data_IF_267158139719
#
_entry.id   IF_267158139719
#
_cell.length_a   1.000
_cell.length_b   1.000
_cell.length_c   1.000
_cell.angle_alpha   90.00
_cell.angle_beta   90.00
_cell.angle_gamma   90.00
#
_symmetry.space_group_name_H-M   'P 1'
#
loop_
_entity.id
_entity.type
_entity.pdbx_description
1 polymer ?
#
# COMPACT_ATOMS: atom_id res chain seq x y z
N UNK A 1 0.94 17.38 15.42
CA UNK A 1 0.13 16.77 14.06
C UNK A 1 1.32 15.58 14.16
N UNK A 2 0.52 14.63 13.78
CA UNK A 2 1.24 13.78 13.18
C UNK A 2 0.92 13.57 11.89
N UNK A 3 2.20 13.51 10.72
CA UNK A 3 1.61 13.28 9.48
C UNK A 3 2.40 12.00 8.88
N UNK A 4 1.99 10.74 8.51
CA UNK A 4 2.11 9.78 8.50
C UNK A 4 2.63 10.12 6.67
N UNK A 5 3.66 9.59 5.93
CA UNK A 5 3.30 10.13 4.70
C UNK A 5 4.26 8.79 3.63
N UNK A 6 3.94 7.85 2.94
CA UNK A 6 4.71 7.06 2.68
C UNK A 6 5.94 7.40 1.73
N UNK A 7 6.48 6.45 1.85
CA UNK A 7 8.01 6.68 1.70
C UNK A 7 8.48 6.36 0.52
N UNK A 8 9.03 7.36 -0.42
CA UNK A 8 9.61 7.78 -1.37
C UNK A 8 10.62 6.47 -2.11
N UNK A 9 11.37 6.29 -0.98
CA UNK A 9 12.29 4.92 -2.11
C UNK A 9 11.80 3.19 -2.04
N UNK A 10 10.37 3.29 -0.93
CA UNK A 10 9.59 2.45 -1.11
C UNK A 10 8.95 1.96 -2.76
N UNK A 11 8.18 3.35 -2.60
CA UNK A 11 7.28 3.76 -4.14
C UNK A 11 8.28 3.77 -5.16
N UNK A 12 9.58 3.98 -5.32
CA UNK A 12 10.36 4.42 -6.54
C UNK A 12 11.09 2.85 -6.67
N UNK A 13 11.24 2.03 -5.61
CA UNK A 13 11.53 0.67 -6.00
C UNK A 13 10.55 -0.31 -6.54
N UNK A 14 9.42 0.17 -6.43
CA UNK A 14 7.97 -0.75 -7.13
C UNK A 14 7.53 0.41 -8.48
N UNK A 15 8.20 1.26 -8.44
CA UNK A 15 8.09 1.87 -9.80
C UNK A 15 8.74 1.50 -11.12
N UNK A 16 10.30 1.33 -10.62
CA UNK A 16 11.28 0.88 -11.26
C UNK A 16 10.93 -0.96 -11.86
N UNK A 17 10.50 -2.08 -10.89
CA UNK A 17 9.70 -3.23 -11.09
C UNK A 17 8.34 -2.81 -12.32
N UNK A 18 7.60 -1.74 -11.87
CA UNK A 18 6.51 -2.17 -12.81
C UNK A 18 7.25 -1.38 -14.22
N UNK A 19 8.76 -0.50 -14.37
CA UNK A 19 9.04 -0.08 -15.89
C UNK A 19 9.63 -1.73 -16.35
N UNK A 20 10.25 -1.87 -15.67
CA UNK A 20 10.69 -3.59 -16.14
C UNK A 20 9.86 -4.69 -16.82
N UNK A 21 8.75 -4.65 -15.92
CA UNK A 21 7.52 -5.22 -16.24
C UNK A 21 7.07 -4.78 -18.08
N UNK A 22 6.64 -3.14 -17.80
CA UNK A 22 5.98 -3.11 -18.74
C UNK A 22 7.30 -2.50 -19.84
N UNK A 23 8.47 -2.78 -19.90
CA UNK A 23 9.51 -3.02 -20.92
C UNK A 23 9.57 -4.67 -21.44
N UNK A 24 9.18 -5.43 -20.63
CA UNK A 24 8.74 -7.08 -20.88
C UNK A 24 7.51 -7.27 -21.69
N UNK A 25 6.56 -6.50 -21.30
CA UNK A 25 5.04 -6.77 -22.13
C UNK A 25 5.34 -6.22 -23.99
N UNK A 26 6.14 -5.13 -23.62
CA UNK A 26 6.03 -4.08 -24.96
C UNK A 26 6.96 -4.76 -25.72
N UNK A 27 8.08 -5.71 -25.49
CA UNK A 27 9.03 -6.48 -26.11
C UNK A 27 8.14 -7.90 -26.98
N UNK A 28 7.37 -8.08 -25.85
CA UNK A 28 7.12 -9.40 -25.80
C UNK A 28 5.66 -9.36 -27.18
N UNK A 29 4.94 -8.34 -27.22
CA UNK A 29 3.85 -7.92 -28.19
C UNK A 29 4.58 -7.16 -29.41
N UNK A 30 6.34 -7.00 -29.33
CA UNK A 30 6.94 -6.63 -30.53
C UNK A 30 7.17 -7.55 -31.53
N UNK A 31 8.02 -8.21 -30.33
CA UNK A 31 8.04 -9.90 -31.23
C UNK A 31 7.20 -10.77 -31.78
N UNK A 32 6.25 -10.71 -31.28
CA UNK A 32 4.66 -10.91 -31.80
C UNK A 32 4.57 -10.68 -33.41
N UNK A 33 4.29 -9.02 -33.03
CA UNK A 33 4.13 -8.19 -34.04
C UNK A 33 4.84 -8.32 -35.34
N UNK A 34 6.28 -8.45 -35.16
CA UNK A 34 7.14 -8.55 -36.07
C UNK A 34 7.87 -10.05 -36.50
N UNK A 35 8.39 -10.76 -35.67
CA UNK A 35 9.25 -11.84 -36.06
C UNK A 35 8.32 -13.28 -35.53
N UNK A 36 7.53 -13.21 -34.39
CA UNK A 36 6.13 -14.16 -34.44
C UNK A 36 7.75 -15.69 -34.04
N UNK A 37 8.61 -15.32 -33.28
CA UNK A 37 9.46 -16.79 -32.81
C UNK A 37 8.84 -17.64 -32.70
N UNK A 38 8.24 -17.48 -31.63
CA UNK A 38 7.13 -18.71 -30.67
C UNK A 38 5.90 -18.95 -31.12
N UNK A 39 5.59 -20.17 -30.21
CA UNK A 39 4.21 -20.20 -30.93
C UNK A 39 2.74 -19.27 -30.28
N UNK A 40 1.81 -19.14 -30.94
CA UNK A 40 0.71 -17.99 -30.47
C UNK A 40 0.41 -18.50 -28.90
N UNK A 41 0.40 -19.31 -28.34
CA UNK A 41 -0.12 -19.53 -26.94
C UNK A 41 1.06 -19.36 -26.00
N UNK A 42 2.14 -19.40 -26.70
CA UNK A 42 3.32 -18.57 -25.84
C UNK A 42 3.17 -17.00 -25.56
N UNK A 43 2.83 -16.01 -26.52
CA UNK A 43 2.35 -14.88 -26.30
C UNK A 43 1.44 -14.67 -26.15
N UNK A 44 0.05 -15.49 -26.18
CA UNK A 44 -0.77 -15.50 -24.95
C UNK A 44 -0.89 -15.18 -23.72
N UNK A 45 -0.04 -16.26 -23.13
CA UNK A 45 -0.31 -17.48 -21.73
C UNK A 45 0.85 -15.84 -20.85
N UNK A 46 2.35 -15.56 -21.78
CA UNK A 46 3.29 -14.42 -21.01
C UNK A 46 2.48 -13.13 -20.79
N UNK A 47 1.89 -12.60 -22.15
CA UNK A 47 0.71 -11.35 -22.39
C UNK A 47 0.43 -11.27 -21.21
N UNK A 48 -0.73 -12.21 -20.96
CA UNK A 48 -1.39 -12.25 -19.76
C UNK A 48 -0.93 -12.35 -18.58
N UNK A 49 -0.13 -13.30 -18.19
CA UNK A 49 0.85 -13.24 -16.96
C UNK A 49 1.39 -11.90 -16.67
N UNK A 50 1.86 -11.52 -17.35
CA UNK A 50 2.63 -10.04 -17.27
C UNK A 50 1.71 -9.05 -17.04
N UNK A 51 0.50 -8.88 -17.63
CA UNK A 51 -0.59 -7.95 -17.26
C UNK A 51 -1.02 -7.98 -16.38
N UNK A 52 -1.95 -9.20 -15.84
CA UNK A 52 -2.28 -9.85 -14.33
C UNK A 52 -0.94 -8.97 -13.27
N UNK A 53 -0.13 -9.82 -13.13
CA UNK A 53 0.99 -9.05 -12.48
C UNK A 53 1.06 -7.67 -12.51
N UNK A 54 0.99 -7.03 -13.32
CA UNK A 54 1.56 -5.44 -13.69
C UNK A 54 0.24 -4.73 -12.33
N UNK A 55 -1.42 -5.33 -13.15
CA UNK A 55 -2.39 -4.58 -12.87
C UNK A 55 -2.44 -5.17 -10.91
N UNK A 56 -1.91 -6.18 -10.64
CA UNK A 56 -2.03 -6.30 -9.13
C UNK A 56 -0.91 -5.78 -8.08
N UNK A 57 0.29 -5.47 -9.13
CA UNK A 57 0.94 -3.93 -8.56
C UNK A 57 0.61 -2.74 -8.66
N UNK A 58 -0.14 -2.04 -9.56
CA UNK A 58 -0.17 -1.27 -9.07
C UNK A 58 -1.38 -0.72 -8.47
N UNK A 59 -3.00 -1.62 -8.25
CA UNK A 59 -3.94 -1.70 -7.61
C UNK A 59 -2.81 -1.64 -6.01
N UNK A 60 -2.04 -2.60 -5.75
CA UNK A 60 -1.51 -2.64 -3.91
C UNK A 60 -0.81 -1.31 -3.80
N UNK A 61 -0.07 -0.43 -5.23
CA UNK A 61 0.30 0.96 -4.82
C UNK A 61 -0.32 1.74 -4.69
N UNK A 62 -1.41 1.79 -5.53
CA UNK A 62 -2.93 2.85 -5.37
C UNK A 62 -3.11 2.38 -3.84
N UNK A 63 -3.15 1.56 -3.56
CA UNK A 63 -4.63 1.03 -2.24
C UNK A 63 -3.43 1.86 -1.05
N UNK A 64 -1.94 1.44 -1.39
CA UNK A 64 -0.93 1.91 -0.44
C UNK A 64 -0.66 3.32 0.04
N UNK A 65 -0.99 3.77 -1.03
CA UNK A 65 -0.44 5.30 -1.31
C UNK A 65 -1.29 6.11 -1.07
N UNK A 66 -1.16 6.22 0.78
CA UNK A 66 -2.26 7.26 1.45
C UNK A 66 -1.65 8.09 2.77
N UNK A 67 -1.78 8.71 2.59
CA UNK A 67 -1.48 10.11 3.76
C UNK A 67 -2.26 9.90 5.03
N UNK A 68 -1.98 10.08 6.21
CA UNK A 68 -2.57 10.21 7.58
C UNK A 68 -1.79 11.34 8.38
N UNK A 69 -3.17 11.59 8.49
CA UNK A 69 -2.34 12.66 9.99
C UNK A 69 -3.70 12.51 11.16
N UNK A 70 -2.80 12.41 11.76
CA UNK A 70 -3.44 12.26 13.37
C UNK A 70 -2.68 13.61 13.92
N UNK A 71 -3.93 14.37 14.67
CA UNK A 71 -4.47 15.37 15.26
C UNK A 71 -4.51 15.24 16.90
N UNK A 72 -5.42 15.77 17.54
CA UNK A 72 -5.45 16.38 18.74
C UNK A 72 -6.54 15.38 19.56
N UNK A 73 -7.11 15.40 18.50
CA UNK A 73 -8.93 14.24 18.34
C UNK A 73 -9.40 14.05 17.00
N UNK A 74 -8.16 13.99 15.75
CA UNK A 74 -9.55 13.53 14.90
C UNK A 74 -8.23 13.08 13.67
N UNK A 75 -8.59 12.26 12.87
CA UNK A 75 -7.92 11.53 11.81
C UNK A 75 -8.09 12.19 10.98
N UNK A 76 -7.28 12.57 9.85
CA UNK A 76 -7.15 12.69 8.21
C UNK A 76 -7.02 11.67 7.41
N UNK A 77 -7.48 11.12 6.31
CA UNK A 77 -6.77 10.30 5.52
C UNK A 77 -6.95 10.98 4.24
N UNK A 78 -6.01 11.05 3.63
CA UNK A 78 -6.24 11.00 2.16
C UNK A 78 -5.38 10.17 1.10
N UNK A 79 -6.15 9.99 -0.16
CA UNK A 79 -5.98 8.83 -1.04
C UNK A 79 -5.70 9.16 -2.32
N UNK A 80 -4.49 10.42 -2.74
CA UNK A 80 -4.17 11.14 -3.74
C UNK A 80 -4.52 10.69 -4.85
N UNK A 81 -4.33 9.23 -5.13
CA UNK A 81 -4.01 8.29 -5.89
C UNK A 81 -6.05 8.39 -6.34
N UNK A 82 -6.66 8.24 -5.68
CA UNK A 82 -8.35 7.98 -6.06
C UNK A 82 -9.19 9.34 -5.26
N UNK A 83 -8.41 9.91 -5.44
CA UNK A 83 -9.08 11.47 -5.08
C UNK A 83 -10.17 11.45 -3.72
N UNK A 84 -9.94 10.87 -2.65
CA UNK A 84 -10.68 10.74 -1.66
C UNK A 84 -10.12 11.53 -0.81
N UNK A 85 -10.38 12.41 0.22
CA UNK A 85 -10.07 12.52 1.52
C UNK A 85 -11.38 12.76 2.70
N UNK A 86 -11.25 11.75 3.55
CA UNK A 86 -11.75 11.11 4.44
C UNK A 86 -11.27 11.88 5.97
N UNK A 87 -12.35 12.49 7.07
CA UNK A 87 -11.89 12.91 8.45
C UNK A 87 -12.63 12.07 9.15
N UNK A 88 -11.98 12.16 10.55
CA UNK A 88 -12.68 10.90 11.47
C UNK A 88 -12.22 11.14 13.00
N UNK A 89 -13.03 11.53 13.09
CA UNK A 89 -12.94 11.40 14.95
C UNK A 89 -12.57 10.54 15.54
N UNK A 90 -11.67 10.41 16.92
CA UNK A 90 -11.13 9.48 17.76
C UNK A 90 -12.47 8.63 18.12
N UNK A 91 -13.70 9.23 18.34
CA UNK A 91 -15.20 7.86 18.49
C UNK A 91 -14.87 7.12 17.17
N UNK A 92 -15.13 7.73 15.89
CA UNK A 92 -15.16 6.75 14.79
C UNK A 92 -14.10 5.68 14.62
N UNK A 93 -12.96 5.67 15.67
CA UNK A 93 -12.24 4.54 15.60
C UNK A 93 -12.80 3.35 16.34
N UNK A 94 -13.34 1.97 15.68
CA UNK A 94 -13.74 1.04 16.36
C UNK A 94 -12.61 0.21 17.16
N UNK A 95 -11.87 0.07 16.13
CA UNK A 95 -10.97 -1.05 16.69
C UNK A 95 -9.26 -0.98 15.90
N UNK A 96 -8.27 -1.41 16.41
CA UNK A 96 -6.90 -0.90 15.97
C UNK A 96 -6.02 -2.16 16.49
N UNK A 97 -5.01 -2.54 15.26
CA UNK A 97 -4.29 -3.83 15.85
C UNK A 97 -3.26 -3.80 15.42
N UNK A 98 -1.98 -3.93 15.65
CA UNK A 98 -0.54 -3.92 15.36
C UNK A 98 -0.18 -5.52 15.25
N UNK A 99 0.66 -5.73 14.29
CA UNK A 99 0.87 -7.02 13.91
C UNK A 99 2.59 -6.53 13.64
N UNK A 100 3.39 -7.98 14.48
CA UNK A 100 4.73 -7.83 14.51
C UNK A 100 4.98 -8.95 13.52
N UNK A 101 6.12 -8.70 12.47
CA UNK A 101 6.37 -9.91 11.54
C UNK A 101 7.50 -9.99 11.73
N UNK A 102 8.70 -10.88 11.95
CA UNK A 102 10.01 -11.55 12.13
C UNK A 102 10.35 -11.74 10.65
N UNK A 103 11.48 -11.15 9.70
CA UNK A 103 11.71 -11.61 8.46
C UNK A 103 13.39 -11.19 7.88
N UNK A 104 13.85 -12.31 7.91
CA UNK A 104 15.44 -11.68 7.70
C UNK A 104 16.05 -11.37 8.36
N UNK A 105 16.01 -11.41 9.76
CA UNK A 105 16.63 -10.53 10.79
C UNK A 105 15.84 -8.97 11.20
N UNK A 106 15.00 -8.78 10.02
CA UNK A 106 13.84 -7.46 10.28
C UNK A 106 12.54 -7.70 10.52
N UNK A 107 12.42 -6.88 11.56
CA UNK A 107 10.92 -6.01 12.03
C UNK A 107 9.89 -5.58 11.17
N UNK A 108 9.27 -6.37 10.93
CA UNK A 108 7.98 -6.13 9.86
C UNK A 108 6.91 -5.41 11.14
N UNK A 109 6.39 -3.91 11.06
CA UNK A 109 5.26 -4.09 12.10
C UNK A 109 3.86 -3.32 11.18
N UNK A 110 2.72 -3.44 11.37
CA UNK A 110 1.94 -3.23 10.15
C UNK A 110 0.66 -2.84 11.66
N UNK A 111 -0.13 -1.66 11.12
CA UNK A 111 -0.66 -1.24 12.10
C UNK A 111 -2.11 -0.86 10.93
N UNK A 112 -3.11 -1.51 11.71
CA UNK A 112 -4.56 -1.85 11.31
C UNK A 112 -5.90 -0.75 12.04
N UNK A 113 -6.50 0.15 11.55
CA UNK A 113 -7.28 1.29 12.28
C UNK A 113 -8.52 0.81 11.37
N UNK A 114 -9.68 0.55 12.15
CA UNK A 114 -10.92 -0.12 11.33
C UNK A 114 -11.89 1.30 12.05
N UNK A 115 -12.41 1.98 11.05
CA UNK A 115 -13.53 2.67 11.15
C UNK A 115 -15.01 2.41 11.19
N UNK A 116 -15.46 3.61 12.10
CA UNK A 116 -17.36 3.44 12.15
C UNK A 116 -17.70 3.10 10.94
N UNK A 117 -17.45 3.58 9.49
CA UNK A 117 -18.04 3.22 8.17
C UNK A 117 -17.31 2.42 7.67
N UNK A 118 -17.09 0.63 8.23
CA UNK A 118 -16.40 -0.32 8.23
C UNK A 118 -15.02 -0.31 7.35
N UNK A 119 -14.49 0.96 7.12
CA UNK A 119 -13.44 1.27 6.24
C UNK A 119 -12.38 0.76 6.94
N UNK A 120 -10.95 0.12 6.75
CA UNK A 120 -10.07 -0.14 7.60
C UNK A 120 -8.61 0.34 6.65
N UNK A 121 -7.46 0.71 7.81
CA UNK A 121 -6.55 1.36 6.38
C UNK A 121 -5.16 0.90 7.72
N UNK A 122 -3.95 -0.06 6.99
CA UNK A 122 -3.17 -0.64 7.08
C UNK A 122 -1.69 0.63 6.78
N UNK A 123 -1.25 0.87 8.04
CA UNK A 123 -0.04 1.39 8.00
C UNK A 123 0.77 0.60 8.29
N UNK A 124 2.51 0.28 7.60
CA UNK A 124 3.39 -0.12 8.01
C UNK A 124 4.86 0.57 8.36
N UNK A 125 5.65 0.39 9.32
CA UNK A 125 6.87 0.84 9.12
C UNK A 125 8.00 1.23 7.83
N UNK A 126 7.43 0.31 7.31
CA UNK A 126 8.71 -0.50 5.75
C UNK A 126 8.45 0.86 4.62
N UNK A 127 6.57 0.92 4.78
CA UNK A 127 6.04 1.87 3.18
C UNK A 127 5.85 3.78 3.84
N UNK A 128 5.63 3.54 5.71
CA UNK A 128 5.22 4.84 5.70
C UNK A 128 6.15 5.60 6.82
N UNK A 129 6.50 6.86 6.95
CA UNK A 129 7.11 7.57 7.98
C UNK A 129 6.81 7.89 9.34
N UNK A 130 6.86 8.42 10.05
CA UNK A 130 6.59 8.55 11.23
C UNK A 130 5.32 7.27 11.98
N UNK A 131 5.69 6.07 11.48
CA UNK A 131 4.74 5.42 11.91
C UNK A 131 4.59 4.84 13.51
N UNK A 132 6.21 4.43 14.10
CA UNK A 132 6.22 4.78 15.58
C UNK A 132 5.51 5.82 16.13
N UNK A 133 5.57 7.07 15.87
CA UNK A 133 5.33 8.24 16.82
C UNK A 133 3.20 7.51 16.50
N UNK A 134 2.95 7.67 15.32
CA UNK A 134 1.22 7.07 15.34
C UNK A 134 1.23 6.17 15.95
N UNK A 135 1.66 5.23 16.42
CA UNK A 135 1.40 4.19 17.15
C UNK A 135 1.47 4.37 18.48
N UNK A 136 2.17 5.38 19.04
CA UNK A 136 2.35 5.65 20.30
C UNK A 136 1.31 6.61 20.57
N UNK A 137 0.51 7.48 20.20
CA UNK A 137 -0.40 8.19 19.31
C UNK A 137 -1.48 7.17 19.84
N UNK A 138 -2.02 6.08 18.93
CA UNK A 138 -2.94 5.55 19.14
C UNK A 138 -2.82 4.47 20.47
N UNK A 139 -1.40 4.25 20.77
CA UNK A 139 -1.55 3.49 22.47
C UNK A 139 -1.99 4.17 23.41
N UNK A 140 -1.49 5.85 23.63
CA UNK A 140 -2.33 6.94 24.74
C UNK A 140 -3.45 7.28 24.17
N UNK A 141 -3.99 7.20 23.16
CA UNK A 141 -5.57 7.90 22.83
C UNK A 141 -6.66 6.99 22.94
N UNK A 142 -6.13 6.09 22.42
CA UNK A 142 -6.98 4.46 21.62
C UNK A 142 -7.00 3.56 22.14
N UNK A 143 -5.80 3.58 23.36
CA UNK A 143 -5.45 1.43 24.25
C UNK A 143 -6.58 1.32 24.12
N UNK A 144 -8.01 1.49 24.64
CA UNK A 144 -8.78 0.83 25.28
C UNK A 144 -9.26 -0.17 23.96
N UNK A 145 -9.08 0.47 22.59
CA UNK A 145 -9.79 0.14 21.12
C UNK A 145 -8.51 -0.76 20.80
N UNK A 146 -7.59 -1.00 21.43
CA UNK A 146 -6.56 -2.05 20.88
C UNK A 146 -6.93 -3.62 20.67
N UNK A 147 -7.21 -4.13 19.90
CA UNK A 147 -7.29 -5.72 19.73
C UNK A 147 -5.68 -6.80 19.73
N UNK A 148 -5.67 -7.40 20.75
CA UNK A 148 -4.74 -8.42 20.98
C UNK A 148 -4.67 -9.34 19.38
#
# INVERSE_FOLDING_TARGET
>A
MIHCRPKSSTYFSLLIVVGILFAGLIYILLDFSRYQTYNFWFYLLSATLLTVVLLIILVKMMAGYRFISAGKEAFQVKLPLRGLSKHYGLNDVLAWQEEKILANKKEFKQTTIVFADKTSFSLSNHEHTHYEDLNKYLQKKLGKKRIK
#
